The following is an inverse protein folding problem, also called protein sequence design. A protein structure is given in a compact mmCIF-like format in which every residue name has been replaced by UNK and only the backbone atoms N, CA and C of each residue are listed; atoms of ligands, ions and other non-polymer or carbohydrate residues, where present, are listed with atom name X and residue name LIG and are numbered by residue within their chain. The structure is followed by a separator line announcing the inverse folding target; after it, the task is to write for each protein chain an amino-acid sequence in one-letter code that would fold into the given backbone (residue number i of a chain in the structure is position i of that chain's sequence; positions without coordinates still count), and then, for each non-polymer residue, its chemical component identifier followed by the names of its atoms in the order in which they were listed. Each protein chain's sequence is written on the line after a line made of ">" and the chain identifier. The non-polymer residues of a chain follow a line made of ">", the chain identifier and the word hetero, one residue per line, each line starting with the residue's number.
data_IF_650324793305
#
_entry.id   IF_650324793305
#
_cell.length_a   1.000
_cell.length_b   1.000
_cell.length_c   1.000
_cell.angle_alpha   90.00
_cell.angle_beta   90.00
_cell.angle_gamma   90.00
#
_symmetry.space_group_name_H-M   'P 1'
#
loop_
_entity.id
_entity.type
_entity.pdbx_description
1 polymer ?
#
# COMPACT_ATOMS: atom_id res chain seq x y z
N UNK A 1 72.00 -7.19 -14.00
CA UNK A 1 70.66 -6.68 -13.16
C UNK A 1 69.73 -7.72 -12.89
N UNK A 2 69.37 -7.40 -11.82
CA UNK A 2 68.55 -8.75 -11.01
C UNK A 2 67.64 -8.70 -11.08
N UNK A 3 67.01 -10.17 -11.71
CA UNK A 3 65.54 -9.80 -11.28
C UNK A 3 65.43 -11.06 -9.91
N UNK A 4 65.24 -10.02 -9.37
CA UNK A 4 64.78 -10.55 -7.51
C UNK A 4 63.57 -11.35 -7.82
N UNK A 5 62.98 -12.52 -8.04
CA UNK A 5 62.11 -13.01 -8.49
C UNK A 5 60.94 -12.75 -6.97
N UNK A 6 59.74 -12.90 -7.36
CA UNK A 6 58.69 -12.81 -6.33
C UNK A 6 58.76 -14.14 -5.36
N UNK A 7 58.34 -14.12 -3.99
CA UNK A 7 58.20 -15.08 -2.93
C UNK A 7 59.44 -15.94 -2.96
N UNK A 8 60.29 -16.23 -3.55
CA UNK A 8 61.06 -17.20 -3.36
C UNK A 8 62.08 -17.06 -2.39
N UNK A 9 62.27 -16.06 -1.28
CA UNK A 9 63.12 -15.89 -0.72
C UNK A 9 62.25 -16.68 0.98
N UNK A 10 60.95 -17.12 0.92
CA UNK A 10 60.52 -17.58 2.14
C UNK A 10 60.62 -19.02 2.39
N UNK A 11 60.42 -19.37 3.40
CA UNK A 11 60.10 -20.51 3.82
C UNK A 11 59.25 -20.92 3.15
N UNK A 12 59.08 -22.11 2.76
CA UNK A 12 57.84 -23.32 2.16
C UNK A 12 56.57 -22.97 2.76
N UNK A 13 56.71 -23.41 4.33
CA UNK A 13 55.56 -23.14 5.30
C UNK A 13 54.74 -22.24 5.10
N UNK A 14 55.88 -21.22 5.44
CA UNK A 14 54.88 -19.75 4.96
C UNK A 14 54.08 -19.15 3.61
N UNK A 15 54.77 -19.58 2.71
CA UNK A 15 53.82 -19.71 1.18
C UNK A 15 52.91 -20.21 1.38
N UNK A 16 52.38 -21.33 2.11
CA UNK A 16 51.13 -22.22 2.72
C UNK A 16 50.63 -21.40 3.29
N UNK A 17 50.69 -20.13 3.78
CA UNK A 17 50.05 -20.28 4.94
C UNK A 17 49.63 -18.60 4.46
N UNK A 18 50.34 -18.14 3.52
CA UNK A 18 49.95 -16.61 2.83
C UNK A 18 49.07 -17.43 1.74
N UNK A 19 49.19 -18.31 1.00
CA UNK A 19 47.80 -18.90 -0.27
C UNK A 19 46.76 -19.37 0.60
N UNK A 20 46.67 -20.42 1.97
CA UNK A 20 45.77 -19.99 2.61
C UNK A 20 44.91 -18.80 3.03
N UNK A 21 45.77 -17.82 3.66
CA UNK A 21 45.02 -16.70 4.18
C UNK A 21 44.76 -15.86 2.85
N UNK A 22 45.36 -16.25 1.85
CA UNK A 22 44.70 -15.37 0.31
C UNK A 22 43.14 -16.02 0.07
N UNK A 23 42.86 -17.10 -0.08
CA UNK A 23 41.63 -18.67 0.08
C UNK A 23 40.92 -18.13 1.15
N UNK A 24 41.04 -17.51 2.14
CA UNK A 24 40.26 -16.87 3.39
C UNK A 24 40.04 -15.60 3.33
N UNK A 25 40.53 -14.73 2.88
CA UNK A 25 39.79 -13.70 2.32
C UNK A 25 39.07 -13.21 1.07
N UNK A 26 39.60 -14.31 0.58
CA UNK A 26 38.38 -14.77 -0.78
C UNK A 26 37.21 -15.32 -0.72
N UNK A 27 37.41 -15.82 0.39
CA UNK A 27 35.73 -16.72 0.93
C UNK A 27 35.41 -16.17 1.88
N UNK A 28 36.13 -15.09 2.56
CA UNK A 28 35.26 -13.79 3.18
C UNK A 28 34.57 -12.58 2.59
N UNK A 29 35.27 -12.07 1.91
CA UNK A 29 34.57 -11.42 0.83
C UNK A 29 33.29 -11.94 0.33
N UNK A 30 33.55 -13.17 -0.51
CA UNK A 30 32.34 -14.17 -0.99
C UNK A 30 31.38 -13.86 0.02
N UNK A 31 31.36 -14.60 0.86
CA UNK A 31 29.96 -14.65 2.20
C UNK A 31 29.57 -13.49 1.99
N UNK A 32 30.28 -12.58 2.29
CA UNK A 32 30.30 -10.99 3.06
C UNK A 32 29.04 -10.28 1.31
N UNK A 33 29.32 -10.47 0.33
CA UNK A 33 28.95 -10.20 -0.43
C UNK A 33 27.56 -10.63 -0.80
N UNK A 34 27.31 -12.22 -0.63
CA UNK A 34 26.37 -13.02 -0.70
C UNK A 34 25.00 -12.53 0.93
N UNK A 35 25.60 -12.47 1.67
CA UNK A 35 24.96 -11.65 2.94
C UNK A 35 24.26 -10.54 2.88
N UNK A 36 25.36 -9.59 2.16
CA UNK A 36 24.64 -8.25 1.31
C UNK A 36 23.39 -8.54 0.32
N UNK A 37 23.79 -9.61 -0.54
CA UNK A 37 22.68 -9.77 -1.66
C UNK A 37 21.44 -9.83 -0.71
N UNK A 38 21.42 -11.13 0.13
CA UNK A 38 20.37 -11.58 0.73
C UNK A 38 19.66 -10.56 1.45
N UNK A 39 20.54 -9.73 1.95
CA UNK A 39 20.12 -8.50 2.90
C UNK A 39 19.06 -7.79 2.07
N UNK A 40 19.55 -7.29 1.27
CA UNK A 40 18.99 -6.68 0.17
C UNK A 40 17.48 -6.78 -0.73
N UNK A 41 17.73 -8.00 -0.74
CA UNK A 41 16.80 -8.67 -1.35
C UNK A 41 15.64 -9.02 -0.53
N UNK A 42 15.70 -8.99 0.84
CA UNK A 42 14.38 -8.98 1.76
C UNK A 42 14.10 -7.60 1.68
N UNK A 43 15.31 -7.20 1.66
CA UNK A 43 14.38 -5.01 2.19
C UNK A 43 13.57 -4.60 1.35
N UNK A 44 13.81 -5.42 -0.39
CA UNK A 44 13.23 -5.03 -1.34
C UNK A 44 11.84 -5.75 -1.27
N UNK A 45 11.92 -6.61 -0.59
CA UNK A 45 10.61 -7.64 -0.98
C UNK A 45 9.80 -7.32 0.45
N UNK A 46 10.38 -6.89 1.30
CA UNK A 46 9.59 -6.81 2.27
C UNK A 46 8.93 -5.23 1.81
N UNK A 47 9.43 -3.77 1.12
CA UNK A 47 9.28 -3.20 0.45
C UNK A 47 7.99 -3.27 -0.53
N UNK A 48 7.91 -4.19 -1.62
CA UNK A 48 7.24 -4.41 -2.13
C UNK A 48 5.48 -4.99 -1.80
N UNK A 49 6.14 -5.81 -0.74
CA UNK A 49 5.08 -6.56 0.07
C UNK A 49 4.17 -5.02 0.77
N UNK A 50 4.66 -4.18 1.72
CA UNK A 50 4.35 -2.94 2.23
C UNK A 50 3.41 -2.07 0.73
N UNK A 51 3.69 -1.99 -0.25
CA UNK A 51 3.71 -0.95 -1.07
C UNK A 51 1.91 -1.93 -1.68
N UNK A 52 2.16 -3.18 -1.52
CA UNK A 52 0.93 -4.19 -1.98
C UNK A 52 -0.32 -4.12 -1.09
N UNK A 53 0.58 -3.81 -0.45
CA UNK A 53 -0.93 -3.88 1.07
C UNK A 53 -1.51 -2.51 1.16
N UNK A 54 -0.61 -1.69 0.54
CA UNK A 54 -1.58 -0.03 0.50
C UNK A 54 -2.33 0.08 -0.68
N UNK A 55 -2.22 -0.65 -1.43
CA UNK A 55 -2.80 -0.81 -2.79
C UNK A 55 -4.19 -1.16 -2.45
N UNK A 56 -4.10 -2.51 -1.73
CA UNK A 56 -5.20 -3.58 -1.38
C UNK A 56 -6.02 -2.70 -0.62
N UNK A 57 -5.64 -2.48 0.57
CA UNK A 57 -6.18 -1.61 1.27
C UNK A 57 -6.76 0.13 1.02
N UNK A 58 -5.93 0.27 0.01
CA UNK A 58 -6.95 1.63 -0.74
C UNK A 58 -8.01 1.41 -2.08
N UNK A 59 -7.57 0.05 -2.16
CA UNK A 59 -9.06 -0.50 -2.98
C UNK A 59 -9.96 -0.95 -2.30
N UNK A 60 -9.49 -1.59 -1.20
CA UNK A 60 -10.57 -1.80 -0.09
C UNK A 60 -11.43 -1.16 0.45
N UNK A 61 -10.96 0.34 0.55
CA UNK A 61 -11.36 1.47 1.15
C UNK A 61 -12.46 2.03 0.02
N UNK A 62 -12.52 1.84 -1.21
CA UNK A 62 -13.19 2.48 -2.45
C UNK A 62 -14.20 1.41 -2.28
N UNK A 63 -14.49 -0.03 -2.18
CA UNK A 63 -15.52 -1.11 -1.86
C UNK A 63 -16.35 -0.79 -0.70
N UNK A 64 -15.45 -0.20 -0.03
CA UNK A 64 -16.55 -0.07 1.76
C UNK A 64 -17.08 1.39 1.41
N UNK A 65 -16.72 2.32 0.76
CA UNK A 65 -17.21 3.85 0.50
C UNK A 65 -18.67 3.34 -0.51
N UNK A 66 -18.56 2.23 -1.50
CA UNK A 66 -19.91 2.43 -2.22
C UNK A 66 -20.50 1.52 -1.50
N UNK A 67 -20.44 0.10 -0.65
CA UNK A 67 -20.95 -0.40 0.37
C UNK A 67 -22.00 0.19 1.12
N UNK A 68 -21.02 1.30 1.89
CA UNK A 68 -21.69 2.31 2.81
C UNK A 68 -22.74 2.86 2.05
N UNK A 69 -23.01 3.34 0.90
CA UNK A 69 -23.93 4.60 0.47
C UNK A 69 -25.12 3.70 0.16
N UNK A 70 -24.34 1.97 -0.68
CA UNK A 70 -25.44 1.43 -0.84
C UNK A 70 -26.68 0.40 0.81
N UNK A 71 -25.53 0.19 1.73
CA UNK A 71 -26.26 -0.10 2.86
C UNK A 71 -27.24 1.11 3.50
N UNK A 72 -27.07 2.57 3.06
CA UNK A 72 -27.65 3.48 4.01
C UNK A 72 -29.16 3.65 3.19
N UNK A 73 -28.72 3.72 1.61
CA UNK A 73 -30.22 3.75 0.48
C UNK A 73 -30.60 2.56 0.79
N UNK A 74 -30.15 0.85 0.72
CA UNK A 74 -31.57 -0.15 1.57
C UNK A 74 -32.28 -0.02 2.85
N UNK A 75 -31.45 0.86 3.64
CA UNK A 75 -32.23 1.08 5.42
C UNK A 75 -33.23 1.80 5.37
N UNK A 76 -32.75 3.09 4.37
CA UNK A 76 -33.83 4.21 3.68
C UNK A 76 -35.13 3.53 3.00
N UNK A 77 -35.13 2.33 2.62
CA UNK A 77 -35.80 2.11 1.77
C UNK A 77 -36.89 1.16 2.19
N UNK A 78 -36.22 0.48 2.75
CA UNK A 78 -37.13 -0.74 3.76
C UNK A 78 -37.01 -1.07 5.50
N UNK A 79 -36.32 0.02 5.99
CA UNK A 79 -35.52 -0.10 7.27
C UNK A 79 -35.03 -1.04 8.24
N UNK A 80 -34.39 -2.19 7.17
CA UNK A 80 -33.83 -3.14 7.46
C UNK A 80 -32.68 -3.09 8.58
N UNK A 81 -32.73 -3.73 9.62
CA UNK A 81 -31.85 -3.06 10.77
C UNK A 81 -30.34 -4.12 10.23
N UNK A 82 -30.56 -5.19 9.25
CA UNK A 82 -29.14 -5.67 9.10
C UNK A 82 -28.36 -5.07 7.94
N UNK A 83 -29.01 -3.74 7.66
CA UNK A 83 -28.47 -2.49 6.67
C UNK A 83 -27.82 -1.10 7.58
N UNK A 84 -28.58 -1.39 8.50
CA UNK A 84 -28.08 -0.45 9.91
C UNK A 84 -26.54 -0.83 10.58
N UNK A 85 -26.42 -2.24 10.69
CA UNK A 85 -25.88 -2.71 11.35
C UNK A 85 -24.56 -2.80 10.69
N UNK A 86 -24.70 -3.06 8.73
CA UNK A 86 -23.60 -2.97 7.55
C UNK A 86 -22.83 -1.70 7.38
N UNK A 87 -24.14 -0.93 7.49
CA UNK A 87 -23.63 0.94 7.43
C UNK A 87 -22.53 1.19 8.86
N UNK A 88 -22.64 0.60 10.03
CA UNK A 88 -22.09 1.24 11.16
C UNK A 88 -20.40 0.36 11.43
N UNK A 89 -20.45 -0.98 10.37
CA UNK A 89 -19.89 -2.47 10.50
C UNK A 89 -18.66 -1.37 9.25
N UNK A 90 -19.37 -0.91 8.47
CA UNK A 90 -18.30 0.05 7.05
C UNK A 90 -17.88 0.86 7.51
N UNK A 91 -18.57 2.18 8.61
CA UNK A 91 -17.95 2.97 9.10
C UNK A 91 -16.47 2.59 10.07
N UNK A 92 -17.01 1.45 11.05
CA UNK A 92 -15.89 1.80 11.72
C UNK A 92 -14.57 0.50 11.12
N UNK A 93 -14.87 0.27 9.52
CA UNK A 93 -13.96 -0.38 9.27
C UNK A 93 -13.11 0.82 8.38
N UNK A 94 -13.46 1.78 7.92
CA UNK A 94 -13.49 2.80 7.32
C UNK A 94 -11.96 3.29 8.26
N UNK A 95 -12.64 3.80 9.49
CA UNK A 95 -11.54 4.00 10.22
C UNK A 95 -10.46 3.72 10.04
N UNK A 96 -10.37 2.23 10.68
CA UNK A 96 -9.21 1.21 10.50
C UNK A 96 -8.16 1.41 9.81
N UNK A 97 -8.89 1.80 8.30
CA UNK A 97 -8.03 1.33 7.49
C UNK A 97 -7.57 2.90 6.91
N UNK A 98 -8.31 3.85 7.18
CA UNK A 98 -7.55 5.32 7.25
C UNK A 98 -6.44 5.53 8.20
N UNK A 99 -6.74 4.73 9.93
CA UNK A 99 -5.58 5.12 10.69
C UNK A 99 -4.63 4.11 10.38
N UNK A 100 -4.74 3.19 9.38
CA UNK A 100 -3.24 2.58 9.12
C UNK A 100 -2.89 2.77 7.47
N UNK A 101 -3.51 3.23 6.29
CA UNK A 101 -2.55 4.26 5.54
C UNK A 101 -2.03 5.76 6.27
N UNK A 102 -2.78 6.17 7.10
CA UNK A 102 -1.77 7.37 7.70
C UNK A 102 -0.50 6.28 8.41
N UNK A 103 -0.19 5.44 8.99
CA UNK A 103 0.89 5.30 9.50
C UNK A 103 1.38 4.82 8.58
N UNK A 104 1.09 3.67 7.30
CA UNK A 104 1.69 3.34 6.54
C UNK A 104 2.72 4.28 5.46
N UNK A 105 2.23 5.56 5.26
CA UNK A 105 2.49 6.82 4.39
C UNK A 105 2.83 8.08 5.01
N UNK A 106 3.56 7.98 6.50
CA UNK A 106 3.75 8.74 7.44
C UNK A 106 5.24 9.34 6.91
N UNK A 107 6.13 8.77 6.42
CA UNK A 107 7.18 8.81 5.63
C UNK A 107 7.11 9.45 3.95
N UNK A 108 5.95 9.25 3.77
CA UNK A 108 6.03 9.93 2.46
C UNK A 108 4.95 11.23 1.88
N UNK A 109 5.48 12.00 2.33
CA UNK A 109 4.53 13.54 2.55
C UNK A 109 3.55 13.59 1.36
N UNK A 110 3.78 13.57 0.16
CA UNK A 110 3.19 13.53 -0.95
C UNK A 110 2.03 12.89 -1.28
N UNK A 111 2.30 11.60 -0.78
CA UNK A 111 1.06 10.34 -0.71
C UNK A 111 0.15 10.66 0.65
N UNK A 112 0.77 11.05 2.02
CA UNK A 112 0.24 11.77 2.92
C UNK A 112 -0.62 12.63 2.66
N UNK A 113 -0.70 13.79 2.21
CA UNK A 113 -1.51 14.97 1.60
C UNK A 113 -2.44 14.49 0.53
N UNK A 114 -2.53 13.89 -0.26
CA UNK A 114 -3.49 12.91 -0.97
C UNK A 114 -4.58 12.25 -0.09
N UNK A 115 -4.09 11.31 1.33
CA UNK A 115 -4.46 10.83 2.10
C UNK A 115 -5.00 11.82 2.83
N UNK A 116 -4.76 12.63 3.47
CA UNK A 116 -5.61 13.83 4.25
C UNK A 116 -6.76 14.60 3.47
N UNK A 117 -6.62 14.41 2.35
CA UNK A 117 -8.07 15.00 1.41
C UNK A 117 -8.87 13.71 1.64
N UNK A 118 -8.76 12.61 0.92
CA UNK A 118 -9.24 11.60 1.02
C UNK A 118 -9.97 11.34 2.49
N UNK A 119 -9.48 11.68 3.80
CA UNK A 119 -9.94 11.55 4.78
C UNK A 119 -10.88 12.83 5.14
N UNK A 120 -10.69 14.01 5.01
CA UNK A 120 -11.27 14.84 5.01
C UNK A 120 -13.06 14.56 4.31
N UNK A 121 -12.81 13.98 2.69
CA UNK A 121 -13.82 13.94 1.92
C UNK A 121 -14.69 12.87 2.52
N UNK A 122 -14.17 11.53 3.28
CA UNK A 122 -14.81 10.64 3.80
C UNK A 122 -15.44 11.32 4.96
N UNK A 123 -15.21 12.09 5.95
CA UNK A 123 -16.16 13.12 7.17
C UNK A 123 -16.90 13.39 6.80
N UNK A 124 -16.96 14.29 5.40
CA UNK A 124 -18.41 15.00 5.02
C UNK A 124 -19.03 13.61 4.63
N UNK A 125 -18.87 13.09 4.04
CA UNK A 125 -19.48 11.51 3.18
C UNK A 125 -20.15 10.64 4.19
N UNK A 126 -19.36 10.18 5.86
CA UNK A 126 -19.98 9.97 6.48
C UNK A 126 -21.14 11.23 7.66
N UNK A 127 -21.16 12.22 7.57
CA UNK A 127 -21.79 12.84 8.25
C UNK A 127 -23.05 13.18 7.52
N UNK A 128 -23.23 13.13 5.98
CA UNK A 128 -24.27 13.14 5.18
C UNK A 128 -24.76 11.83 5.34
N UNK A 129 -24.06 11.29 5.51
CA UNK A 129 -24.98 9.43 5.89
C UNK A 129 -25.34 9.54 6.96
N UNK A 130 -25.00 9.93 7.97
CA UNK A 130 -25.62 9.62 9.64
C UNK A 130 -26.89 10.78 9.13
N UNK A 131 -26.74 11.98 8.58
CA UNK A 131 -28.21 13.24 8.64
C UNK A 131 -29.08 12.26 7.85
N UNK A 132 -28.69 11.16 6.98
CA UNK A 132 -29.68 10.63 5.87
C UNK A 132 -30.26 9.54 6.80
N UNK A 133 -29.57 8.42 7.35
CA UNK A 133 -30.23 7.70 8.20
C UNK A 133 -31.31 8.22 9.84
N UNK A 134 -30.34 9.62 10.20
CA UNK A 134 -31.23 10.14 11.48
C UNK A 134 -33.00 10.85 10.39
N UNK A 135 -32.70 11.22 8.97
CA UNK A 135 -33.71 11.82 8.56
C UNK A 135 -35.08 10.08 8.50
N UNK A 136 -34.47 9.71 8.08
CA UNK A 136 -35.18 8.05 7.91
C UNK A 136 -35.95 7.66 9.51
N UNK A 137 -35.29 7.85 10.47
CA UNK A 137 -35.18 7.38 11.80
C UNK A 137 -36.95 8.09 12.49
N UNK A 138 -36.67 9.81 11.56
CA UNK A 138 -37.43 10.30 12.55
C UNK A 138 -38.39 10.91 11.77
N UNK A 139 -38.61 11.06 10.18
CA UNK A 139 -39.09 11.99 9.59
C UNK A 139 -40.22 11.02 8.45
N UNK A 140 -41.18 10.92 7.85
CA UNK A 140 -42.06 10.21 7.40
C UNK A 140 -41.47 9.50 5.88
N UNK A 141 -41.40 8.60 4.88
CA UNK A 141 -40.11 7.87 4.59
C UNK A 141 -40.58 8.71 3.57
N UNK A 142 -41.10 9.35 2.63
CA UNK A 142 -41.30 10.13 1.77
C UNK A 142 -40.48 11.19 1.56
N UNK A 143 -40.45 12.08 2.51
CA UNK A 143 -39.57 13.03 3.34
C UNK A 143 -38.03 12.76 3.19
N UNK A 144 -38.04 11.52 3.89
CA UNK A 144 -36.45 11.45 4.38
C UNK A 144 -35.89 10.63 3.29
N UNK A 145 -36.23 10.18 2.26
CA UNK A 145 -36.18 9.62 1.26
C UNK A 145 -35.45 11.04 -0.17
N UNK A 146 -36.59 11.80 -0.02
CA UNK A 146 -36.34 13.15 -1.22
C UNK A 146 -35.37 13.69 -0.64
N UNK A 147 -34.82 14.06 0.83
CA UNK A 147 -33.71 14.63 1.54
C UNK A 147 -32.68 13.75 1.24
N UNK A 148 -32.74 12.45 1.31
CA UNK A 148 -31.38 11.38 0.85
C UNK A 148 -30.79 11.30 -0.55
N UNK A 149 -31.88 12.12 -1.61
CA UNK A 149 -31.70 11.95 -2.65
C UNK A 149 -30.83 13.21 -3.14
N UNK A 150 -31.52 14.21 -2.86
CA UNK A 150 -30.90 15.78 -2.68
C UNK A 150 -29.61 15.98 -1.99
N UNK A 151 -29.36 14.79 -0.89
CA UNK A 151 -28.15 15.14 -0.18
C UNK A 151 -27.14 14.22 -0.81
N UNK A 152 -27.57 13.11 -1.77
CA UNK A 152 -26.80 12.73 -2.53
C UNK A 152 -26.06 13.15 -3.91
N UNK A 153 -27.05 14.12 -4.52
CA UNK A 153 -26.73 14.89 -5.19
C UNK A 153 -25.40 15.93 -5.13
N UNK A 154 -25.80 16.10 -3.67
CA UNK A 154 -24.61 17.78 -3.11
C UNK A 154 -23.35 16.52 -2.86
N UNK A 155 -23.39 15.40 -2.73
CA UNK A 155 -22.24 14.77 -2.19
C UNK A 155 -21.39 14.37 -3.07
N UNK A 156 -22.30 14.41 -4.73
CA UNK A 156 -21.79 12.87 -5.68
C UNK A 156 -20.04 14.00 -5.65
N UNK A 157 -19.78 14.99 -6.11
CA UNK A 157 -18.52 15.66 -6.18
C UNK A 157 -17.68 15.31 -5.33
N UNK A 158 -18.21 15.47 -4.16
CA UNK A 158 -17.40 15.07 -2.98
C UNK A 158 -16.79 13.91 -3.32
N UNK A 159 -17.54 12.31 -3.32
CA UNK A 159 -17.40 11.38 -3.38
C UNK A 159 -16.72 10.88 -4.93
N UNK A 160 -17.10 11.72 -6.11
CA UNK A 160 -15.79 12.09 -7.68
C UNK A 160 -14.54 12.03 -7.03
N UNK A 161 -14.17 13.43 -5.99
CA UNK A 161 -13.17 13.78 -6.09
C UNK A 161 -12.20 12.76 -4.94
N UNK A 162 -12.62 11.74 -3.89
CA UNK A 162 -12.64 10.59 -3.15
C UNK A 162 -11.80 9.45 -4.06
N UNK A 163 -12.74 9.19 -4.98
CA UNK A 163 -12.72 7.72 -5.90
C UNK A 163 -11.61 8.35 -6.85
N UNK A 164 -11.05 9.71 -7.22
CA UNK A 164 -10.02 10.05 -8.10
C UNK A 164 -8.85 9.91 -6.70
N UNK A 165 -8.91 10.75 -5.60
CA UNK A 165 -7.57 10.55 -4.79
C UNK A 165 -7.04 9.45 -4.86
N UNK A 166 -8.10 8.07 -4.24
CA UNK A 166 -7.60 7.50 -3.86
C UNK A 166 -7.37 6.33 -5.21
N UNK A 167 -7.40 6.62 -6.32
CA UNK A 167 -7.35 6.01 -7.40
C UNK A 167 -5.77 6.96 -7.94
N UNK A 168 -5.59 7.92 -7.48
CA UNK A 168 -4.15 8.32 -7.67
C UNK A 168 -3.17 7.82 -6.65
N UNK A 169 -3.80 7.48 -5.27
CA UNK A 169 -2.97 6.86 -4.58
C UNK A 169 -2.08 5.37 -4.96
N UNK A 170 -3.66 4.66 -5.05
CA UNK A 170 -3.14 3.19 -6.00
C UNK A 170 -2.01 3.47 -7.33
N UNK A 171 -2.13 4.87 -7.91
CA UNK A 171 -1.11 5.16 -9.22
C UNK A 171 -0.01 4.99 -8.63
N UNK A 172 0.62 6.26 -7.84
CA UNK A 172 1.32 6.13 -7.40
C UNK A 172 2.90 4.53 -6.74
N UNK A 173 1.75 4.25 -6.07
CA UNK A 173 2.02 3.17 -5.27
C UNK A 173 2.12 2.09 -6.46
N UNK A 174 1.66 1.96 -7.30
CA UNK A 174 2.01 0.58 -8.34
C UNK A 174 3.08 1.23 -9.55
N UNK A 175 3.33 2.32 -9.59
CA UNK A 175 4.70 3.26 -10.27
C UNK A 175 6.05 2.91 -9.20
N UNK A 176 6.10 2.94 -7.81
CA UNK A 176 7.16 2.18 -7.08
C UNK A 176 6.72 0.91 -7.14
N UNK A 177 6.36 -0.07 -7.45
CA UNK A 177 6.01 -1.57 -7.07
C UNK A 177 6.84 -1.52 -8.57
N UNK A 178 6.27 -0.92 -9.69
CA UNK A 178 6.84 -1.10 -11.11
C UNK A 178 8.73 -0.75 -11.43
N UNK A 179 8.95 0.54 -10.78
CA UNK A 179 10.00 0.73 -10.79
C UNK A 179 11.18 0.03 -9.57
N UNK A 180 10.55 -0.83 -8.83
CA UNK A 180 11.64 -2.29 -8.05
C UNK A 180 12.79 -2.44 -9.45
N UNK A 181 13.26 -2.87 -8.37
CA UNK A 181 14.55 -4.56 -9.00
C UNK A 181 13.67 -5.57 -9.29
N UNK A 182 12.88 -5.66 -8.28
CA UNK A 182 12.19 -7.13 -8.36
C UNK A 182 11.94 -7.31 -9.60
N UNK A 183 10.38 -6.12 -9.39
CA UNK A 183 9.86 -6.04 -10.97
C UNK A 183 10.47 -5.87 -11.88
N UNK A 184 11.32 -5.26 -12.26
CA UNK A 184 12.53 -5.40 -13.66
C UNK A 184 13.43 -6.74 -13.90
N UNK A 185 13.76 -7.31 -12.62
CA UNK A 185 14.01 -8.85 -12.79
C UNK A 185 13.15 -9.58 -13.41
N UNK A 186 12.01 -9.83 -12.79
CA UNK A 186 11.02 -11.07 -13.57
C UNK A 186 9.96 -10.69 -14.69
N UNK A 187 10.46 -8.99 -15.22
CA UNK A 187 9.90 -8.35 -16.46
C UNK A 187 11.44 -9.58 -17.47
N UNK A 188 12.33 -9.26 -17.16
CA UNK A 188 13.52 -9.49 -17.68
C UNK A 188 13.56 -11.23 -18.19
N UNK A 189 13.25 -11.88 -17.07
CA UNK A 189 12.98 -13.58 -16.66
C UNK A 189 11.71 -13.78 -17.88
N UNK A 190 10.79 -13.15 -18.04
CA UNK A 190 9.81 -13.36 -18.12
C UNK A 190 9.65 -13.41 -20.05
N UNK A 191 11.06 -12.18 -20.24
CA UNK A 191 11.12 -12.13 -21.83
C UNK A 191 12.17 -12.85 -22.27
N UNK A 192 12.46 -13.77 -21.48
CA UNK A 192 13.93 -14.65 -21.80
C UNK A 192 12.96 -16.24 -21.88
N UNK A 193 11.56 -16.39 -21.31
CA UNK A 193 10.75 -17.44 -21.57
C UNK A 193 10.17 -17.32 -23.36
N UNK A 194 10.08 -16.09 -23.67
CA UNK A 194 9.43 -15.76 -25.08
C UNK A 194 10.10 -16.01 -26.01
N UNK A 195 11.49 -15.65 -25.75
CA UNK A 195 12.06 -15.79 -26.99
C UNK A 195 13.21 -16.95 -27.10
#
# INVERSE_FOLDING_TARGET
>A
MSNKTGLSGLKLSHQGWLLMFCFVIVEISLVGAEGYLVWQAEKEARRAEHVKEIVAKTNHLVQVCYDTGAAVMAYAKDKDEAQAARYKKNRDETAVILAWLKEALKDDPENFAILSRVDANMQIGMTTMDNIKHAVDTQPLFVAVRYGYRERIKLQPTFDALVRDLLSLVRAQRKVEEESPIAQRSQRESQKLIL
#
